data_IF_879469590196
#
_entry.id   IF_879469590196
#
_cell.length_a   1.000
_cell.length_b   1.000
_cell.length_c   1.000
_cell.angle_alpha   90.00
_cell.angle_beta   90.00
_cell.angle_gamma   90.00
#
_symmetry.space_group_name_H-M   'P 1'
#
loop_
_entity.id
_entity.type
_entity.pdbx_description
1 polymer ?
#
# COMPACT_ATOMS: atom_id res chain seq x y z
N UNK A 1 -56.20 71.38 -59.25
CA UNK A 1 -56.38 72.33 -57.77
C UNK A 1 -57.01 71.06 -57.07
N UNK A 2 -56.29 70.29 -55.99
CA UNK A 2 -56.12 69.71 -54.70
C UNK A 2 -54.82 69.65 -54.09
N UNK A 3 -54.29 70.40 -53.10
CA UNK A 3 -53.29 70.33 -52.42
C UNK A 3 -53.56 69.07 -51.36
N UNK A 4 -51.90 68.55 -51.68
CA UNK A 4 -52.22 66.92 -50.62
C UNK A 4 -51.00 67.25 -49.62
N UNK A 5 -51.79 67.15 -48.62
CA UNK A 5 -50.93 67.61 -47.37
C UNK A 5 -49.80 66.63 -46.80
N UNK A 6 -48.51 66.67 -47.05
CA UNK A 6 -47.60 65.69 -46.31
C UNK A 6 -47.69 65.62 -44.70
N UNK A 7 -47.71 64.81 -43.87
CA UNK A 7 -47.70 64.37 -42.43
C UNK A 7 -46.67 63.67 -42.59
N UNK A 8 -45.71 64.85 -41.55
CA UNK A 8 -44.33 63.67 -41.35
C UNK A 8 -44.19 62.79 -40.18
N UNK A 9 -44.04 61.55 -40.12
CA UNK A 9 -43.72 60.64 -38.80
C UNK A 9 -42.29 60.77 -38.22
N UNK A 10 -42.29 61.14 -37.35
CA UNK A 10 -40.96 60.95 -37.17
C UNK A 10 -40.92 59.58 -35.57
N UNK A 11 -39.76 59.52 -36.89
CA UNK A 11 -39.37 57.70 -35.85
C UNK A 11 -38.54 58.09 -34.54
N UNK A 12 -39.15 57.94 -32.79
CA UNK A 12 -38.31 57.73 -32.02
C UNK A 12 -37.34 56.45 -32.17
N UNK A 13 -36.25 56.05 -32.70
CA UNK A 13 -35.22 55.29 -32.02
C UNK A 13 -34.48 55.34 -30.52
N UNK A 14 -35.82 53.99 -30.16
CA UNK A 14 -34.83 53.70 -28.37
C UNK A 14 -33.36 52.90 -28.91
N UNK A 15 -32.23 53.44 -28.62
CA UNK A 15 -31.00 52.34 -28.43
C UNK A 15 -31.20 52.17 -27.59
N UNK A 16 -31.72 50.82 -26.98
CA UNK A 16 -31.43 50.02 -25.75
C UNK A 16 -29.68 49.39 -25.69
N UNK A 17 -29.11 49.87 -25.06
CA UNK A 17 -27.67 49.78 -24.57
C UNK A 17 -27.65 48.47 -23.41
N UNK A 18 -27.29 47.34 -24.24
CA UNK A 18 -27.04 46.40 -22.92
C UNK A 18 -25.92 46.35 -23.02
N UNK A 19 -25.48 46.55 -21.56
CA UNK A 19 -24.37 46.30 -20.46
C UNK A 19 -24.14 44.93 -20.08
N UNK A 20 -22.84 44.41 -20.96
CA UNK A 20 -23.09 43.04 -20.62
C UNK A 20 -21.81 42.82 -19.57
N UNK A 21 -22.60 43.10 -18.17
CA UNK A 21 -21.12 43.46 -17.26
C UNK A 21 -20.76 41.34 -17.24
N UNK A 22 -19.18 41.49 -17.52
CA UNK A 22 -18.44 40.28 -17.37
C UNK A 22 -17.84 40.79 -15.92
N UNK A 23 -18.49 39.57 -14.79
CA UNK A 23 -18.11 39.66 -13.63
C UNK A 23 -16.86 38.38 -14.23
N UNK A 24 -15.63 39.41 -14.34
CA UNK A 24 -14.49 38.26 -14.40
C UNK A 24 -14.04 37.52 -12.91
N UNK A 25 -14.81 36.31 -13.25
CA UNK A 25 -14.10 35.43 -11.79
C UNK A 25 -12.65 35.03 -12.16
N UNK A 26 -12.21 35.82 -10.79
CA UNK A 26 -10.84 35.86 -10.47
C UNK A 26 -10.94 34.45 -9.65
N UNK A 27 -9.71 33.58 -10.74
CA UNK A 27 -9.29 32.50 -10.66
C UNK A 27 -8.52 32.99 -9.01
N UNK A 28 -8.79 32.57 -7.93
CA UNK A 28 -8.30 32.04 -6.74
C UNK A 28 -7.07 31.74 -6.63
N UNK A 29 -6.10 32.19 -6.51
CA UNK A 29 -4.58 31.31 -6.72
C UNK A 29 -4.58 30.60 -5.29
N UNK A 30 -4.47 29.59 -5.56
CA UNK A 30 -4.50 28.37 -4.52
C UNK A 30 -3.41 28.94 -3.36
N UNK A 31 -3.62 29.27 -2.38
CA UNK A 31 -2.53 29.15 -1.04
C UNK A 31 -1.42 28.68 -1.51
N UNK A 32 -0.29 29.03 -1.89
CA UNK A 32 0.86 27.99 -1.42
C UNK A 32 0.79 26.93 -0.43
N UNK A 33 0.72 25.64 -0.25
CA UNK A 33 0.61 24.95 0.75
C UNK A 33 1.72 25.11 1.36
N UNK A 34 1.42 25.19 2.81
CA UNK A 34 2.45 25.66 3.99
C UNK A 34 4.08 24.11 3.73
N UNK A 35 4.94 24.47 3.76
CA UNK A 35 6.27 23.64 3.46
C UNK A 35 6.36 23.11 4.88
N UNK A 36 5.79 21.81 4.88
CA UNK A 36 5.59 21.45 6.09
C UNK A 36 6.97 20.43 6.95
N UNK A 37 8.01 20.78 5.81
CA UNK A 37 9.07 20.07 5.93
C UNK A 37 9.16 18.30 5.26
N UNK A 38 10.38 17.80 5.49
CA UNK A 38 11.16 16.38 5.94
C UNK A 38 10.11 15.22 7.20
N UNK A 39 9.19 14.87 6.40
CA UNK A 39 9.34 13.25 7.50
C UNK A 39 9.81 12.23 7.30
N UNK A 40 9.88 11.66 7.88
CA UNK A 40 11.11 10.65 7.88
C UNK A 40 10.17 9.15 8.06
N UNK A 41 10.42 8.20 7.37
CA UNK A 41 9.18 7.07 7.77
C UNK A 41 9.93 5.24 7.56
N UNK A 42 9.89 4.91 8.55
CA UNK A 42 10.27 3.54 8.28
C UNK A 42 8.32 2.84 8.03
N UNK A 43 8.90 1.83 7.37
CA UNK A 43 7.97 1.46 6.99
C UNK A 43 7.95 -0.48 5.99
N UNK A 44 6.61 -1.18 5.90
CA UNK A 44 6.51 -2.35 5.85
C UNK A 44 6.47 -2.52 4.49
N UNK A 45 7.80 -3.33 4.08
CA UNK A 45 8.69 -3.38 2.45
C UNK A 45 7.25 -3.32 1.20
N UNK A 46 5.89 -4.07 1.62
CA UNK A 46 5.20 -4.46 0.86
C UNK A 46 4.48 -3.26 0.79
N UNK A 47 4.78 -2.31 1.09
CA UNK A 47 4.00 -0.57 0.83
C UNK A 47 4.59 0.24 -0.22
N UNK A 48 5.86 -0.19 -0.68
CA UNK A 48 7.21 0.37 -1.85
C UNK A 48 6.72 1.06 -2.64
N UNK A 49 5.52 0.48 -3.56
CA UNK A 49 4.93 0.97 -4.26
C UNK A 49 3.91 1.73 -4.40
N UNK A 50 3.20 1.55 -3.77
CA UNK A 50 2.31 2.91 -2.99
C UNK A 50 2.90 3.96 -2.12
N UNK A 51 4.25 3.78 -1.72
CA UNK A 51 4.61 4.85 -1.17
C UNK A 51 5.77 6.00 -1.71
N UNK A 52 6.57 4.94 -2.85
CA UNK A 52 7.55 5.84 -3.12
C UNK A 52 7.12 6.46 -4.70
N UNK A 53 5.86 6.42 -4.97
CA UNK A 53 5.32 6.11 -6.25
C UNK A 53 4.35 7.55 -6.14
N UNK A 54 2.62 6.95 -5.82
CA UNK A 54 1.67 8.06 -6.08
C UNK A 54 1.12 8.52 -4.42
N UNK A 55 1.81 8.26 -3.50
CA UNK A 55 1.87 8.90 -2.41
C UNK A 55 2.75 9.79 -1.92
N UNK A 56 3.90 9.47 -2.41
CA UNK A 56 5.17 10.36 -2.26
C UNK A 56 4.73 11.68 -2.91
N UNK A 57 4.44 11.34 -4.39
CA UNK A 57 3.89 12.70 -5.36
C UNK A 57 2.96 13.31 -4.56
N UNK A 58 1.83 12.71 -4.21
CA UNK A 58 0.52 13.31 -3.43
C UNK A 58 1.24 14.31 -2.43
N UNK A 59 2.04 13.96 -1.40
CA UNK A 59 2.31 14.57 0.04
C UNK A 59 3.46 15.61 -0.75
N UNK A 60 4.15 15.94 -1.84
CA UNK A 60 5.08 16.70 -2.26
C UNK A 60 4.38 17.86 -2.68
N UNK A 61 3.09 17.29 -3.65
CA UNK A 61 2.12 18.38 -3.88
C UNK A 61 1.57 19.08 -2.43
N UNK A 62 1.91 18.58 -1.34
CA UNK A 62 1.54 19.30 0.21
C UNK A 62 2.14 19.82 0.56
N UNK A 63 3.44 20.15 0.33
CA UNK A 63 4.69 20.56 0.83
C UNK A 63 5.33 19.53 1.85
N UNK A 64 5.33 18.43 1.90
CA UNK A 64 5.56 17.35 2.57
C UNK A 64 6.59 16.38 2.08
N UNK A 65 7.76 16.27 1.99
CA UNK A 65 9.04 15.70 1.38
C UNK A 65 8.89 14.36 2.49
N UNK A 66 8.98 13.28 1.39
CA UNK A 66 8.62 11.94 1.96
C UNK A 66 10.01 11.23 2.27
N UNK A 67 10.36 10.76 2.75
CA UNK A 67 11.84 10.31 3.16
C UNK A 67 11.62 8.68 3.72
N UNK A 68 11.47 8.24 2.66
CA UNK A 68 10.71 6.42 3.04
C UNK A 68 11.93 5.47 3.21
N UNK A 69 11.64 4.94 4.13
CA UNK A 69 12.77 3.62 4.41
C UNK A 69 11.85 1.93 4.60
N UNK A 70 12.07 1.39 3.46
CA UNK A 70 11.62 0.02 3.96
C UNK A 70 12.33 -1.36 4.42
N UNK A 71 11.70 -1.98 4.96
CA UNK A 71 11.72 -3.19 4.68
C UNK A 71 10.82 -4.29 5.64
N UNK A 72 11.49 -5.52 6.13
CA UNK A 72 10.62 -6.18 7.03
C UNK A 72 10.38 -5.31 8.61
N UNK A 73 9.17 -5.43 8.78
CA UNK A 73 8.55 -4.55 9.77
C UNK A 73 9.00 -5.13 11.20
N UNK A 74 9.26 -6.24 11.38
CA UNK A 74 9.81 -6.95 13.12
C UNK A 74 11.75 -6.63 12.76
N UNK A 75 12.14 -6.44 11.77
CA UNK A 75 13.32 -5.83 11.90
C UNK A 75 13.72 -4.33 12.45
N UNK A 76 12.67 -3.71 10.99
CA UNK A 76 12.78 -2.56 11.38
C UNK A 76 12.32 -1.84 12.96
N UNK A 77 11.07 -2.33 13.03
CA UNK A 77 10.97 -2.37 15.04
C UNK A 77 11.81 -2.31 16.03
N UNK A 78 12.98 -3.64 15.44
CA UNK A 78 14.16 -3.68 16.30
C UNK A 78 15.60 -3.01 16.08
N UNK A 79 15.42 -2.03 14.72
CA UNK A 79 16.23 -0.81 14.90
C UNK A 79 16.11 0.30 15.82
N UNK A 80 14.76 0.66 15.48
CA UNK A 80 13.84 1.61 16.74
C UNK A 80 14.19 1.39 18.07
N UNK A 81 13.92 -0.29 18.33
CA UNK A 81 13.75 -0.39 19.76
C UNK A 81 15.98 -0.36 20.08
N UNK A 82 16.46 -0.59 19.15
CA UNK A 82 18.13 -0.52 19.64
C UNK A 82 18.11 1.43 19.44
N UNK A 83 17.71 1.90 19.29
CA UNK A 83 18.10 3.54 18.81
C UNK A 83 18.80 3.88 17.89
N UNK A 84 18.49 2.86 16.87
CA UNK A 84 19.52 3.28 15.86
C UNK A 84 18.97 3.52 14.51
N UNK A 85 17.94 3.80 14.72
CA UNK A 85 16.75 4.49 13.81
C UNK A 85 15.61 5.49 14.87
N UNK A 86 15.67 6.61 14.19
CA UNK A 86 14.86 7.27 15.25
C UNK A 86 13.59 8.29 13.74
N UNK A 87 12.97 7.30 13.40
CA UNK A 87 11.92 7.76 12.49
C UNK A 87 10.80 9.04 13.36
N UNK A 88 10.18 9.53 12.36
CA UNK A 88 8.87 10.21 12.82
C UNK A 88 7.40 9.57 12.81
N UNK A 89 7.81 8.09 11.65
CA UNK A 89 6.34 7.56 11.72
C UNK A 89 6.95 6.48 11.46
N UNK A 90 6.12 5.06 11.55
CA UNK A 90 6.45 3.87 11.58
C UNK A 90 5.22 3.03 11.20
N UNK A 91 5.20 2.34 10.08
CA UNK A 91 3.75 1.95 9.41
C UNK A 91 4.74 0.23 9.65
N UNK A 92 3.63 -0.76 9.99
CA UNK A 92 4.00 -2.12 10.51
C UNK A 92 3.00 -3.08 9.68
N UNK A 93 3.28 -3.99 9.03
CA UNK A 93 2.03 -4.54 8.95
C UNK A 93 1.66 -5.63 9.82
N UNK A 94 2.08 -5.86 10.88
CA UNK A 94 1.82 -6.73 12.17
C UNK A 94 1.42 -5.50 13.39
N UNK A 95 0.54 -5.28 13.85
CA UNK A 95 -0.28 -4.32 15.20
C UNK A 95 0.62 -4.35 16.26
N UNK A 96 1.11 -5.91 16.47
CA UNK A 96 1.89 -6.08 17.90
C UNK A 96 3.57 -5.89 17.91
N UNK A 97 4.04 -5.57 16.52
CA UNK A 97 5.30 -5.01 16.78
C UNK A 97 5.25 -3.54 17.14
N UNK A 98 3.69 -2.91 16.35
CA UNK A 98 3.74 -1.05 17.37
C UNK A 98 3.34 -1.42 18.64
N UNK A 99 2.44 -2.24 19.29
CA UNK A 99 2.51 -2.28 20.85
C UNK A 99 3.38 -2.65 21.08
N UNK A 100 4.34 -3.61 21.08
CA UNK A 100 5.94 -3.83 21.33
C UNK A 100 6.55 -2.13 21.84
N UNK A 101 6.57 -1.90 21.05
CA UNK A 101 7.14 -0.48 21.07
C UNK A 101 7.00 0.45 22.29
N UNK A 102 5.72 0.61 22.73
CA UNK A 102 5.22 0.82 24.02
C UNK A 102 5.38 2.31 23.89
N UNK A 103 6.11 3.26 24.94
CA UNK A 103 5.54 4.60 25.31
C UNK A 103 6.89 5.28 24.47
N UNK A 104 7.48 4.56 23.00
CA UNK A 104 7.93 5.67 21.87
C UNK A 104 6.78 5.73 21.03
N UNK A 105 6.07 5.18 21.29
CA UNK A 105 4.13 5.56 20.23
C UNK A 105 3.83 6.68 20.82
N UNK A 106 3.19 7.61 20.59
CA UNK A 106 2.42 8.89 20.55
C UNK A 106 0.75 8.25 20.11
N UNK A 107 0.64 8.03 19.07
CA UNK A 107 -0.63 7.54 18.71
C UNK A 107 -0.17 6.47 17.38
N UNK A 108 -0.97 5.45 17.57
CA UNK A 108 -1.58 3.72 16.65
C UNK A 108 -2.50 3.85 16.24
N UNK A 109 -2.59 4.05 14.62
CA UNK A 109 -4.14 3.55 14.04
C UNK A 109 -3.76 2.29 12.97
N UNK A 110 -4.77 1.44 13.21
CA UNK A 110 -5.05 0.30 12.34
C UNK A 110 -5.92 0.63 11.09
N UNK A 111 -5.56 0.60 9.60
CA UNK A 111 -6.18 0.74 8.70
C UNK A 111 -6.60 0.96 7.52
N UNK A 112 -5.50 -0.25 7.06
CA UNK A 112 -5.61 -1.05 5.82
C UNK A 112 -5.44 -2.63 6.33
N UNK A 113 -5.28 -3.71 5.35
CA UNK A 113 -5.46 -5.15 5.45
C UNK A 113 -4.96 -5.69 4.15
N UNK A 114 -4.63 -6.79 4.08
CA UNK A 114 -4.15 -7.80 2.99
C UNK A 114 -4.03 -9.09 3.09
N UNK A 115 -4.24 -9.80 1.71
CA UNK A 115 -4.37 -11.45 1.70
C UNK A 115 -2.64 -12.20 1.62
N UNK A 116 -2.40 -12.88 2.22
CA UNK A 116 -1.23 -14.01 2.02
C UNK A 116 -1.76 -14.79 0.58
N UNK A 117 -1.02 -15.35 0.05
CA UNK A 117 -0.95 -16.08 -0.78
C UNK A 117 0.17 -16.64 -1.80
N UNK A 118 0.37 -17.28 -3.11
CA UNK A 118 0.85 -17.46 -3.75
C UNK A 118 1.13 -16.35 -5.09
N UNK A 119 2.18 -16.37 -5.44
CA UNK A 119 2.38 -15.37 -7.09
C UNK A 119 3.48 -15.75 -7.30
N UNK A 120 3.43 -15.66 -8.70
CA UNK A 120 4.45 -16.17 -9.73
C UNK A 120 4.31 -15.07 -11.27
N UNK A 121 5.30 -14.98 -11.73
CA UNK A 121 6.04 -14.46 -12.68
C UNK A 121 4.53 -15.02 -14.02
N UNK A 122 4.25 -13.97 -15.30
CA UNK A 122 3.77 -14.22 -16.31
C UNK A 122 4.82 -15.02 -16.83
N UNK A 123 5.96 -15.17 -16.93
CA UNK A 123 6.96 -15.76 -17.73
C UNK A 123 7.35 -17.08 -16.98
N UNK A 124 7.05 -17.67 -15.01
CA UNK A 124 7.92 -18.56 -14.94
C UNK A 124 7.47 -19.84 -15.90
N UNK A 125 8.14 -20.79 -15.90
CA UNK A 125 8.26 -21.71 -16.16
C UNK A 125 6.75 -22.82 -15.73
N UNK A 126 6.62 -22.62 -14.78
CA UNK A 126 5.39 -23.19 -13.85
C UNK A 126 4.19 -22.21 -14.22
N UNK A 127 4.12 -21.12 -15.09
CA UNK A 127 2.99 -20.13 -14.94
C UNK A 127 1.79 -20.83 -15.40
N UNK A 128 1.61 -21.91 -16.83
CA UNK A 128 0.69 -22.46 -16.59
C UNK A 128 0.21 -23.66 -15.91
N UNK A 129 0.76 -24.19 -15.02
CA UNK A 129 0.43 -24.57 -13.90
C UNK A 129 -0.73 -23.99 -12.76
N UNK A 130 0.11 -22.93 -12.36
CA UNK A 130 -0.51 -22.17 -11.35
C UNK A 130 -1.80 -21.27 -11.89
N UNK A 131 -1.58 -20.77 -13.28
CA UNK A 131 -2.75 -20.31 -13.94
C UNK A 131 -4.00 -21.56 -13.78
N UNK A 132 -3.79 -22.87 -14.04
CA UNK A 132 -4.71 -24.24 -13.58
C UNK A 132 -5.03 -24.26 -12.08
N UNK A 133 -4.08 -23.24 -10.97
CA UNK A 133 -4.81 -22.86 -9.86
C UNK A 133 -5.77 -21.71 -10.22
N UNK A 134 -5.13 -20.63 -10.57
CA UNK A 134 -6.35 -19.76 -10.27
C UNK A 134 -7.83 -20.02 -10.82
N UNK A 135 -7.58 -20.67 -12.27
CA UNK A 135 -9.04 -20.90 -12.57
C UNK A 135 -9.68 -22.35 -12.21
N UNK A 136 -9.03 -22.29 -10.98
CA UNK A 136 -9.90 -23.64 -10.27
C UNK A 136 -9.61 -25.38 -11.04
N UNK A 137 -8.90 -25.36 -12.20
CA UNK A 137 -8.34 -26.87 -12.88
C UNK A 137 -7.82 -27.73 -12.24
N UNK A 138 -6.95 -27.00 -10.62
CA UNK A 138 -5.38 -27.74 -10.58
C UNK A 138 -5.30 -26.90 -9.16
N UNK A 139 -5.92 -28.45 -7.69
CA UNK A 139 -5.63 -28.12 -6.55
C UNK A 139 -4.64 -27.29 -6.07
N UNK A 140 -4.45 -26.15 -6.04
CA UNK A 140 -3.25 -25.46 -4.74
C UNK A 140 -2.25 -26.17 -4.14
N UNK A 141 -3.06 -27.13 -3.57
CA UNK A 141 -1.85 -27.68 -3.15
C UNK A 141 -1.21 -29.14 -3.60
N UNK A 142 -1.25 -29.81 -4.63
CA UNK A 142 -1.03 -30.62 -5.70
C UNK A 142 0.16 -29.68 -6.90
N UNK A 143 -0.09 -28.57 -6.90
CA UNK A 143 0.88 -27.59 -7.59
C UNK A 143 2.01 -27.30 -6.68
N UNK A 144 1.98 -27.00 -5.14
CA UNK A 144 2.90 -27.07 -4.22
C UNK A 144 3.82 -28.52 -4.53
N UNK A 145 3.16 -29.53 -4.19
CA UNK A 145 3.94 -30.70 -4.30
C UNK A 145 4.99 -31.35 -5.34
N UNK A 146 4.34 -30.37 -6.84
CA UNK A 146 5.26 -30.22 -7.57
C UNK A 146 6.88 -30.39 -7.90
N UNK A 147 7.10 -31.92 -8.28
CA UNK A 147 8.69 -31.84 -8.15
C UNK A 147 9.56 -30.92 -8.83
N UNK A 148 10.70 -30.25 -8.12
CA UNK A 148 11.70 -29.56 -9.12
C UNK A 148 10.96 -27.81 -8.86
N UNK A 149 10.14 -27.71 -8.07
CA UNK A 149 9.39 -26.50 -8.47
C UNK A 149 10.17 -25.57 -7.23
N UNK A 150 10.80 -24.71 -7.30
CA UNK A 150 11.43 -23.60 -6.68
C UNK A 150 10.58 -22.47 -5.71
N UNK A 151 10.08 -22.68 -4.76
CA UNK A 151 9.16 -21.24 -3.65
C UNK A 151 9.83 -20.72 -3.11
N UNK A 152 9.69 -19.58 -2.84
CA UNK A 152 10.38 -18.80 -1.93
C UNK A 152 9.59 -17.99 -1.17
N UNK A 153 10.33 -17.86 0.02
CA UNK A 153 9.26 -17.25 1.44
C UNK A 153 10.25 -16.36 2.08
N UNK A 154 10.03 -15.24 3.03
CA UNK A 154 10.68 -14.52 3.64
C UNK A 154 11.39 -15.36 4.95
N UNK A 155 11.96 -14.77 5.55
CA UNK A 155 12.47 -14.88 6.96
C UNK A 155 12.03 -14.85 8.25
N UNK A 156 11.10 -15.67 8.62
CA UNK A 156 10.09 -15.60 9.78
C UNK A 156 10.72 -15.00 11.03
N UNK A 157 12.16 -14.37 10.91
CA UNK A 157 12.85 -13.94 12.31
C UNK A 157 13.29 -12.52 12.31
N UNK A 158 12.90 -11.95 10.55
CA UNK A 158 13.07 -10.72 10.63
C UNK A 158 11.19 -9.78 9.70
N UNK A 159 11.23 -10.85 9.24
CA UNK A 159 9.71 -10.28 8.58
C UNK A 159 8.27 -10.69 8.92
N UNK A 160 7.48 -10.24 9.28
CA UNK A 160 6.14 -10.69 9.78
C UNK A 160 5.48 -11.61 8.61
N UNK A 161 5.86 -11.54 7.55
CA UNK A 161 5.38 -12.18 6.11
C UNK A 161 5.79 -13.85 6.49
N UNK A 162 6.72 -13.87 6.79
CA UNK A 162 7.42 -15.40 7.11
C UNK A 162 7.00 -15.86 8.24
N UNK A 163 6.19 -15.36 9.59
CA UNK A 163 6.07 -16.38 10.20
C UNK A 163 4.44 -16.55 9.97
N UNK A 164 3.63 -15.57 8.90
CA UNK A 164 2.24 -15.75 8.16
C UNK A 164 2.40 -17.08 7.37
N UNK A 165 2.96 -17.15 7.01
CA UNK A 165 3.58 -17.90 5.79
C UNK A 165 3.27 -19.52 6.50
N UNK A 166 4.18 -19.39 7.36
CA UNK A 166 4.32 -21.12 8.46
C UNK A 166 3.02 -21.15 9.12
N UNK A 167 2.61 -19.78 9.89
CA UNK A 167 0.90 -19.87 10.36
C UNK A 167 -0.38 -20.44 9.40
N UNK A 168 -0.22 -19.45 8.00
CA UNK A 168 -0.99 -20.10 7.01
C UNK A 168 -0.82 -21.60 6.60
N UNK A 169 0.16 -21.54 5.86
CA UNK A 169 0.01 -23.25 5.59
C UNK A 169 0.00 -24.07 6.72
N UNK A 170 -0.25 -24.20 7.90
CA UNK A 170 0.00 -24.72 9.17
C UNK A 170 -1.53 -24.89 9.37
N UNK A 171 -2.32 -24.08 9.02
CA UNK A 171 -3.70 -23.53 9.41
C UNK A 171 -4.60 -24.15 8.20
N UNK A 172 -3.47 -24.53 6.83
CA UNK A 172 -4.37 -25.13 5.84
C UNK A 172 -4.09 -26.41 5.57
N UNK A 173 -3.30 -26.89 6.03
CA UNK A 173 -2.25 -28.27 5.66
C UNK A 173 -1.78 -29.29 6.51
N UNK A 174 -2.02 -28.72 8.20
CA UNK A 174 -1.16 -29.11 9.58
C UNK A 174 0.35 -29.22 9.46
N UNK A 175 0.93 -29.45 10.54
CA UNK A 175 2.42 -28.89 10.72
C UNK A 175 2.75 -30.00 9.69
N UNK A 176 2.47 -31.48 9.40
CA UNK A 176 3.35 -31.92 8.67
C UNK A 176 2.85 -31.72 7.11
N UNK A 177 1.87 -30.85 6.74
CA UNK A 177 1.49 -30.69 5.43
C UNK A 177 2.46 -29.61 5.47
N UNK A 178 2.67 -28.48 5.81
CA UNK A 178 3.35 -27.26 5.98
C UNK A 178 5.37 -27.64 6.20
N UNK A 179 5.56 -28.53 6.63
CA UNK A 179 6.80 -29.13 6.74
C UNK A 179 7.13 -29.71 5.47
N UNK A 180 6.28 -30.43 4.59
CA UNK A 180 6.94 -31.22 3.26
C UNK A 180 6.73 -30.14 2.60
N UNK A 181 6.31 -28.81 2.25
CA UNK A 181 6.10 -27.83 1.19
C UNK A 181 7.21 -26.77 2.21
N UNK A 182 7.54 -26.42 3.24
CA UNK A 182 8.55 -25.47 3.11
C UNK A 182 9.75 -25.90 3.78
N UNK A 183 10.46 -27.13 4.42
CA UNK A 183 10.82 -27.79 5.33
C UNK A 183 11.18 -26.86 6.43
N UNK A 184 11.92 -27.16 6.83
CA UNK A 184 12.94 -26.25 8.32
C UNK A 184 12.44 -25.21 7.85
N UNK A 185 12.03 -24.06 9.00
CA UNK A 185 11.99 -22.71 9.38
C UNK A 185 13.52 -22.16 8.81
N UNK A 186 14.65 -22.60 8.96
CA UNK A 186 15.84 -22.02 8.54
C UNK A 186 15.92 -22.64 6.93
N UNK A 187 15.32 -23.29 6.42
CA UNK A 187 15.75 -23.83 4.85
C UNK A 187 15.86 -22.71 4.05
N UNK A 188 17.51 -22.71 3.60
CA UNK A 188 18.21 -21.47 3.61
C UNK A 188 17.90 -21.66 1.61
N UNK A 189 17.36 -22.74 0.83
CA UNK A 189 16.97 -22.75 -0.25
C UNK A 189 15.59 -21.79 -0.43
N UNK A 190 15.15 -21.36 0.00
CA UNK A 190 13.45 -20.88 0.04
C UNK A 190 13.46 -19.55 0.73
N UNK A 191 14.55 -19.48 1.86
CA UNK A 191 14.35 -18.06 2.86
C UNK A 191 15.31 -16.89 2.33
N UNK A 192 14.49 -15.55 1.57
CA UNK A 192 15.06 -14.84 1.51
C UNK A 192 15.07 -13.96 2.02
N UNK A 193 15.53 -12.32 2.00
CA UNK A 193 15.28 -10.99 2.75
C UNK A 193 13.85 -10.70 1.60
N UNK A 194 13.37 -10.40 2.46
CA UNK A 194 11.67 -9.33 1.83
C UNK A 194 12.10 -8.89 0.02
N UNK A 195 12.89 -7.62 -0.12
CA UNK A 195 13.18 -7.05 -1.57
C UNK A 195 14.05 -8.36 -2.38
N UNK A 196 14.81 -9.39 -2.17
CA UNK A 196 15.61 -10.19 -2.62
C UNK A 196 14.73 -10.88 -3.61
N UNK A 197 13.56 -11.52 -2.24
CA UNK A 197 12.35 -12.65 -2.94
C UNK A 197 11.46 -12.18 -4.28
N UNK A 198 11.37 -10.65 -4.28
CA UNK A 198 11.05 -9.65 -5.23
C UNK A 198 11.77 -10.46 -6.87
N UNK A 199 12.93 -10.24 -6.68
CA UNK A 199 13.81 -10.22 -7.75
C UNK A 199 14.17 -11.59 -8.12
N UNK A 200 14.09 -12.65 -7.36
CA UNK A 200 14.27 -14.06 -7.64
C UNK A 200 12.92 -14.63 -8.27
N UNK A 201 12.09 -13.98 -8.29
CA UNK A 201 10.58 -14.40 -9.30
C UNK A 201 11.28 -13.89 -10.30
N UNK A 202 11.58 -12.54 -10.14
CA UNK A 202 11.50 -11.99 -11.38
C UNK A 202 12.54 -12.10 -12.32
N UNK A 203 13.65 -12.85 -12.16
CA UNK A 203 14.88 -13.71 -12.74
C UNK A 203 14.56 -14.89 -12.92
N UNK A 204 13.54 -15.75 -12.38
CA UNK A 204 13.33 -17.22 -12.18
C UNK A 204 14.16 -17.94 -11.32
N UNK A 205 14.42 -17.23 -10.20
CA UNK A 205 15.72 -18.00 -9.32
C UNK A 205 14.63 -18.92 -8.19
N UNK A 206 13.59 -18.04 -7.79
CA UNK A 206 12.46 -18.85 -7.48
C UNK A 206 11.56 -18.99 -8.72
N UNK A 207 10.56 -19.90 -8.83
CA UNK A 207 9.87 -20.19 -9.44
C UNK A 207 8.39 -19.16 -9.10
N UNK A 208 7.81 -19.51 -8.33
CA UNK A 208 6.78 -18.77 -6.94
C UNK A 208 7.30 -18.09 -5.88
N UNK A 209 6.17 -17.64 -5.21
CA UNK A 209 6.90 -17.07 -3.85
C UNK A 209 5.40 -16.91 -3.02
N UNK A 210 5.44 -16.82 -1.40
CA UNK A 210 4.44 -16.25 -0.70
C UNK A 210 4.52 -15.08 -0.39
N UNK A 211 3.53 -14.27 -1.14
CA UNK A 211 3.16 -12.88 -1.23
C UNK A 211 1.89 -12.10 -0.52
N UNK A 212 2.11 -11.30 -0.19
CA UNK A 212 1.14 -10.23 0.20
C UNK A 212 0.31 -9.83 -1.04
N UNK A 213 -1.05 -9.88 -1.61
CA UNK A 213 -1.76 -9.28 -2.65
C UNK A 213 -1.02 -8.11 -3.24
N UNK A 214 -0.65 -7.01 -2.19
CA UNK A 214 -0.29 -6.12 -2.52
C UNK A 214 1.19 -6.23 -3.36
N UNK A 215 2.40 -6.95 -2.99
CA UNK A 215 3.24 -6.73 -3.56
C UNK A 215 2.76 -7.69 -5.01
N UNK A 216 1.95 -8.74 -5.15
CA UNK A 216 1.87 -8.79 -6.41
C UNK A 216 1.11 -8.16 -7.58
N UNK A 217 -0.09 -7.53 -6.80
CA UNK A 217 -0.19 -6.43 -7.71
C UNK A 217 0.91 -4.76 -8.06
N UNK A 218 1.55 -5.02 -7.07
CA UNK A 218 3.08 -4.06 -7.54
C UNK A 218 3.46 -4.28 -9.10
N UNK A 219 3.76 -6.07 -8.97
CA UNK A 219 4.84 -6.42 -9.97
C UNK A 219 4.34 -6.96 -10.50
N UNK A 220 2.74 -6.65 -11.16
CA UNK A 220 2.00 -7.26 -12.17
C UNK A 220 2.14 -8.94 -12.27
N UNK A 221 2.48 -9.33 -10.44
CA UNK A 221 2.14 -11.08 -10.87
C UNK A 221 0.79 -11.59 -11.15
N UNK A 222 0.57 -12.73 -10.96
CA UNK A 222 -0.51 -13.53 -10.96
C UNK A 222 -0.16 -13.99 -9.58
N UNK A 223 -1.65 -14.13 -8.92
CA UNK A 223 -1.65 -13.83 -7.52
C UNK A 223 -3.45 -15.45 -7.05
N UNK A 224 -3.21 -16.29 -5.93
CA UNK A 224 -3.87 -17.00 -5.60
C UNK A 224 -3.89 -16.87 -4.60
N UNK A 225 -5.00 -16.56 -3.25
CA UNK A 225 -4.74 -16.39 -1.95
C UNK A 225 -4.61 -17.88 -1.39
N UNK A 226 -4.10 -18.03 -0.51
CA UNK A 226 -4.33 -19.48 0.26
C UNK A 226 -5.83 -19.97 0.70
N UNK A 227 -6.24 -20.85 0.88
CA UNK A 227 -7.50 -21.14 1.11
C UNK A 227 -8.58 -20.39 2.37
N UNK A 228 -9.35 -20.33 2.36
CA UNK A 228 -10.11 -19.64 3.66
C UNK A 228 -9.59 -18.86 4.32
N UNK A 229 -9.58 -19.31 5.66
CA UNK A 229 -9.07 -19.04 6.90
C UNK A 229 -7.08 -18.87 6.71
N UNK A 230 -6.82 -19.46 5.80
CA UNK A 230 -5.28 -19.61 5.58
C UNK A 230 -4.63 -18.39 4.90
N UNK A 231 -5.91 -17.70 4.17
CA UNK A 231 -5.10 -16.25 3.77
C UNK A 231 -4.80 -14.91 4.71
N UNK A 232 -5.14 -15.28 6.11
CA UNK A 232 -4.66 -14.45 7.03
C UNK A 232 -5.01 -12.94 7.08
N UNK A 233 -6.86 -13.18 6.23
CA UNK A 233 -7.22 -11.51 5.91
C UNK A 233 -7.49 -10.52 7.03
N UNK A 234 -7.79 -11.25 7.99
CA UNK A 234 -7.91 -11.18 9.36
C UNK A 234 -6.92 -10.29 10.45
N UNK A 235 -6.08 -11.28 10.06
CA UNK A 235 -4.15 -10.55 11.00
C UNK A 235 -3.38 -9.90 10.34
N UNK A 236 -3.62 -9.94 8.94
CA UNK A 236 -2.23 -9.31 8.37
C UNK A 236 -2.93 -7.63 8.20
N UNK A 237 -2.79 -6.95 9.21
CA UNK A 237 -3.49 -5.65 8.90
C UNK A 237 -2.36 -4.68 9.03
N UNK A 238 -2.10 -3.48 8.19
CA UNK A 238 -1.27 -2.28 8.76
C UNK A 238 -1.90 -1.14 9.69
N UNK A 239 -0.54 -0.73 10.36
CA UNK A 239 -0.84 0.33 11.69
C UNK A 239 0.10 1.11 11.51
N UNK A 240 0.05 1.91 11.14
CA UNK A 240 0.61 3.61 11.23
C UNK A 240 0.62 3.77 12.83
N UNK A 241 2.09 3.97 12.94
CA UNK A 241 1.79 5.11 14.45
C UNK A 241 2.78 6.37 14.64
N UNK A 242 2.53 7.59 14.85
CA UNK A 242 3.51 8.26 15.02
C UNK A 242 4.50 8.03 16.78
N UNK A 243 5.52 8.29 15.81
CA UNK A 243 6.43 8.00 17.32
C UNK A 243 6.81 9.61 17.84
N UNK A 244 6.96 9.26 19.44
CA UNK A 244 6.68 10.20 20.66
C UNK A 244 8.03 10.84 20.28
N UNK A 245 9.11 10.57 20.00
CA UNK A 245 10.48 11.26 19.53
C UNK A 245 10.49 11.74 18.30
N UNK A 246 9.37 11.78 17.26
CA UNK A 246 9.39 12.29 15.98
C UNK A 246 10.35 13.01 15.52
N UNK A 247 11.39 13.43 15.04
CA UNK A 247 12.04 14.88 14.69
C UNK A 247 10.96 15.93 14.14
N UNK A 248 10.32 15.57 13.29
CA UNK A 248 9.22 16.54 12.79
C UNK A 248 7.60 15.94 12.89
N UNK A 249 7.36 16.96 14.24
CA UNK A 249 6.21 16.09 14.55
C UNK A 249 4.87 16.27 13.75
N UNK A 250 5.30 17.50 13.27
CA UNK A 250 3.88 18.46 12.46
C UNK A 250 3.98 17.99 11.36
N UNK A 251 4.92 17.70 10.17
CA UNK A 251 5.32 16.56 9.12
C UNK A 251 4.69 15.15 9.00
N UNK A 252 4.91 14.57 10.34
CA UNK A 252 4.55 13.32 10.49
C UNK A 252 2.71 12.91 11.00
N UNK A 253 2.34 14.00 11.70
CA UNK A 253 0.92 14.52 11.87
C UNK A 253 0.16 14.51 10.46
N UNK A 254 0.57 15.48 9.66
CA UNK A 254 0.33 15.52 8.26
C UNK A 254 0.31 14.26 7.42
N UNK A 255 1.33 13.61 7.27
CA UNK A 255 1.33 12.54 6.64
C UNK A 255 0.26 11.95 6.90
N UNK A 256 -0.17 10.88 8.72
CA UNK A 256 -1.04 10.40 8.77
C UNK A 256 -2.09 10.72 8.45
N UNK A 257 -2.65 12.05 8.71
CA UNK A 257 -3.88 12.43 8.30
C UNK A 257 -4.01 12.48 6.57
N UNK A 258 -3.36 12.75 5.95
CA UNK A 258 -3.12 12.13 4.55
C UNK A 258 -3.32 11.03 4.34
N UNK A 259 -2.29 10.01 5.17
CA UNK A 259 -2.41 8.51 4.58
C UNK A 259 -3.71 7.79 5.02
N UNK A 260 -4.46 8.43 5.98
CA UNK A 260 -5.83 7.96 6.75
C UNK A 260 -6.94 8.82 5.76
N UNK A 261 -6.79 10.07 5.32
CA UNK A 261 -8.14 10.78 4.07
C UNK A 261 -8.59 9.78 2.72
N UNK A 262 -9.72 10.23 2.21
CA UNK A 262 -10.16 9.84 1.15
C UNK A 262 -9.17 9.44 -0.04
N UNK A 263 -8.44 10.41 -0.29
CA UNK A 263 -7.27 10.68 -1.17
C UNK A 263 -6.57 9.82 -1.15
N UNK A 264 -5.83 9.27 0.09
CA UNK A 264 -4.83 8.41 0.84
C UNK A 264 -5.11 6.92 0.88
N UNK A 265 -6.33 7.07 1.13
CA UNK A 265 -7.51 5.94 0.95
C UNK A 265 -7.57 5.25 0.07
N UNK A 266 -7.91 5.87 -1.38
CA UNK A 266 -7.82 5.67 -2.83
C UNK A 266 -6.75 5.01 -3.42
N UNK A 267 -5.47 5.87 -3.10
CA UNK A 267 -3.97 5.50 -3.30
C UNK A 267 -3.84 4.12 -2.84
N UNK A 268 -4.12 3.47 -1.85
CA UNK A 268 -4.14 2.29 -1.23
C UNK A 268 -4.68 1.20 -1.67
N UNK A 269 -5.83 1.41 -1.77
CA UNK A 269 -6.86 0.79 -2.57
C UNK A 269 -6.46 0.53 -4.00
N UNK A 270 -5.75 1.12 -4.09
CA UNK A 270 -5.63 0.70 -6.40
C UNK A 270 -4.34 -0.05 -6.14
N UNK A 271 -3.52 0.02 -5.18
CA UNK A 271 -2.27 -0.93 -4.94
C UNK A 271 -2.72 -2.39 -4.10
N UNK A 272 -3.66 -2.36 -3.78
CA UNK A 272 -4.48 -3.90 -3.79
C UNK A 272 -4.66 -4.16 -2.19
N UNK A 273 -4.73 -2.99 -1.42
CA UNK A 273 -5.26 -3.04 -0.08
C UNK A 273 -6.34 -2.98 0.38
N UNK A 274 -6.67 -3.61 1.29
CA UNK A 274 -8.37 -4.00 1.82
C UNK A 274 -7.90 -2.85 2.71
N UNK A 275 -9.31 -1.19 2.50
CA UNK A 275 -9.27 -0.47 3.59
C UNK A 275 -10.00 -0.48 4.82
N UNK A 276 -9.79 -0.61 6.12
CA UNK A 276 -10.22 -0.64 7.26
C UNK A 276 -10.57 0.23 7.81
N UNK A 277 -12.09 0.28 8.38
CA UNK A 277 -12.54 1.90 9.08
C UNK A 277 -11.31 1.62 10.27
N UNK A 278 -10.63 2.96 10.27
CA UNK A 278 -9.15 3.27 11.13
C UNK A 278 -9.44 3.07 12.73
N UNK A 279 -8.93 2.41 13.08
CA UNK A 279 -9.25 2.29 14.71
C UNK A 279 -8.13 1.96 15.75
N UNK A 280 -7.81 2.72 16.75
CA UNK A 280 -6.75 3.14 17.35
C UNK A 280 -6.33 1.42 18.02
N UNK A 281 -4.70 1.76 18.21
CA UNK A 281 -4.06 0.30 19.22
C UNK A 281 -3.75 1.04 19.95
N UNK A 282 -3.67 0.57 21.62
CA UNK A 282 -2.98 1.00 22.38
C UNK A 282 -1.94 0.47 22.25
N UNK A 283 -1.03 1.61 22.51
CA UNK A 283 0.49 1.16 22.72
C UNK A 283 1.22 0.26 24.11
#
# INVERSE_FOLDING_TARGET
MHQLTFARFSTLAASLSLAVSFTAMRAQAATPNPNLGAVSVLYAGSLVTPMEGPLKAALHERGIEFEGEPGGSKELANLIVAGIRSPDVFISVDPALVTKLGDRVTSATTFAGTSLGIAWAPNSKYAGLFDGVANGATPLQRALDTPGLRIGRTDPQLDPKGVYTIDGMTMWLGHDGEQRILGADENPSQIFPEQDLLARVDTGQADVGFFYRTEAIARSYRFVPLPGNAALTDRITYTLAIMKAAPHPQAARAFADFVLSGPGRAILEKAGLSYLPPHGVSP
#
